data_IF_672227551278
#
_entry.id   IF_672227551278
#
_cell.length_a   1.000
_cell.length_b   1.000
_cell.length_c   1.000
_cell.angle_alpha   90.00
_cell.angle_beta   90.00
_cell.angle_gamma   90.00
#
_symmetry.space_group_name_H-M   'P 1'
#
loop_
_entity.id
_entity.type
_entity.pdbx_description
1 polymer ?
#
# COMPACT_ATOMS: atom_id res chain seq x y z
N UNK A 1 5.06 -5.05 13.13
CA UNK A 1 4.49 -5.30 11.86
C UNK A 1 4.58 -6.50 11.17
N UNK A 2 3.42 -6.62 11.04
CA UNK A 2 2.86 -8.39 11.22
C UNK A 2 2.75 -8.30 9.11
N UNK A 3 3.40 -8.73 8.72
CA UNK A 3 3.04 -9.14 6.74
C UNK A 3 3.16 -10.45 6.73
N UNK A 4 1.26 -10.84 6.92
CA UNK A 4 0.98 -11.99 6.84
C UNK A 4 1.30 -13.18 5.62
N UNK A 5 1.43 -12.66 4.85
CA UNK A 5 2.02 -13.28 3.38
C UNK A 5 4.17 -13.36 3.55
N UNK A 6 4.41 -12.56 4.85
CA UNK A 6 6.19 -12.64 4.93
C UNK A 6 6.15 -13.61 6.24
N UNK A 7 4.99 -13.70 6.85
CA UNK A 7 4.94 -14.66 8.56
C UNK A 7 4.95 -16.23 7.87
N UNK A 8 4.31 -16.02 6.73
CA UNK A 8 4.17 -17.62 6.11
C UNK A 8 5.71 -17.86 5.24
N UNK A 9 6.63 -16.96 5.07
CA UNK A 9 7.84 -17.67 4.51
C UNK A 9 8.96 -18.42 5.29
N UNK A 10 8.79 -19.57 5.34
CA UNK A 10 9.76 -20.62 5.75
C UNK A 10 10.95 -20.72 4.70
N UNK A 11 11.75 -19.48 4.78
CA UNK A 11 12.68 -19.22 3.69
C UNK A 11 13.89 -20.63 4.01
N UNK A 12 13.48 -21.34 3.11
CA UNK A 12 14.64 -22.47 2.79
C UNK A 12 15.13 -22.27 1.37
N UNK A 13 14.72 -21.51 0.79
CA UNK A 13 15.48 -20.83 -0.44
C UNK A 13 16.04 -19.63 -0.73
N UNK A 14 17.33 -19.54 -1.72
CA UNK A 14 18.35 -18.67 -1.31
C UNK A 14 17.50 -17.60 -2.31
N UNK A 15 16.55 -17.09 -2.77
CA UNK A 15 16.01 -16.40 -3.84
C UNK A 15 14.98 -16.14 -3.58
N UNK A 16 14.50 -14.88 -2.74
CA UNK A 16 13.22 -14.51 -2.72
C UNK A 16 12.77 -13.36 -3.47
N UNK A 17 11.34 -12.60 -3.86
CA UNK A 17 10.89 -12.25 -4.91
C UNK A 17 10.20 -11.81 -3.77
N UNK A 18 9.53 -10.13 -3.95
CA UNK A 18 8.36 -9.45 -3.54
C UNK A 18 7.56 -8.71 -4.74
N UNK A 19 6.58 -9.35 -5.17
CA UNK A 19 5.85 -8.06 -6.28
C UNK A 19 4.68 -7.29 -5.75
N UNK A 20 4.71 -6.33 -6.03
CA UNK A 20 4.60 -4.75 -5.39
C UNK A 20 3.88 -4.42 -6.55
N UNK A 21 2.93 -3.59 -6.35
CA UNK A 21 2.08 -2.62 -7.10
C UNK A 21 1.46 -1.35 -6.36
N UNK A 22 1.79 -0.07 -7.06
CA UNK A 22 1.59 1.18 -6.16
C UNK A 22 0.06 1.59 -7.12
N UNK A 23 -0.55 2.37 -6.54
CA UNK A 23 -1.42 3.10 -6.93
C UNK A 23 -2.85 2.81 -6.93
N UNK A 24 -3.11 1.80 -7.07
CA UNK A 24 -4.58 1.10 -7.14
C UNK A 24 -4.99 1.26 -8.95
N UNK A 25 -4.29 0.81 -9.94
CA UNK A 25 -4.89 1.06 -11.34
C UNK A 25 -5.56 -0.34 -11.38
N UNK A 26 -7.08 0.05 -12.34
CA UNK A 26 -7.91 -0.88 -12.38
C UNK A 26 -7.67 -1.91 -13.19
N UNK A 27 -5.91 -1.75 -14.03
CA UNK A 27 -5.52 -3.18 -14.99
C UNK A 27 -4.73 -3.84 -14.00
N UNK A 28 -4.48 -3.35 -12.10
CA UNK A 28 -4.06 -4.22 -11.60
C UNK A 28 -5.44 -5.25 -11.66
N UNK A 29 -6.58 -5.26 -11.44
CA UNK A 29 -7.94 -6.40 -11.27
C UNK A 29 -7.92 -6.96 -12.69
N UNK A 30 -7.74 -6.24 -13.59
CA UNK A 30 -7.52 -6.68 -14.83
C UNK A 30 -7.56 -8.02 -15.43
N UNK A 31 -5.13 -8.27 -14.88
CA UNK A 31 -4.64 -8.53 -15.39
C UNK A 31 -3.84 -9.42 -14.25
N UNK A 32 -4.04 -8.74 -13.13
CA UNK A 32 -3.09 -9.57 -11.74
C UNK A 32 -3.38 -11.00 -11.56
N UNK A 33 -5.29 -11.21 -11.38
CA UNK A 33 -5.79 -12.46 -10.56
C UNK A 33 -5.36 -13.20 -11.52
N UNK A 34 -5.27 -13.33 -12.88
CA UNK A 34 -5.42 -14.32 -13.93
C UNK A 34 -3.79 -15.24 -13.76
N UNK A 35 -2.54 -14.06 -13.80
CA UNK A 35 -1.28 -14.37 -13.85
C UNK A 35 -1.49 -15.06 -12.29
N UNK A 36 -1.16 -14.24 -11.11
CA UNK A 36 -0.54 -14.63 -10.09
C UNK A 36 -0.70 -16.36 -9.57
N UNK A 37 -2.55 -16.53 -10.28
CA UNK A 37 -3.34 -17.43 -9.93
C UNK A 37 -2.52 -18.72 -10.83
N UNK A 38 -1.92 -18.10 -11.95
CA UNK A 38 -1.55 -19.27 -13.00
C UNK A 38 -0.19 -19.56 -12.37
N UNK A 39 0.99 -19.00 -12.10
CA UNK A 39 1.95 -18.51 -11.40
C UNK A 39 1.78 -19.35 -10.32
N UNK A 40 0.78 -19.01 -9.32
CA UNK A 40 0.83 -19.25 -7.97
C UNK A 40 1.75 -18.19 -6.79
N UNK A 41 1.74 -16.91 -7.27
CA UNK A 41 2.71 -16.15 -6.85
C UNK A 41 1.30 -15.04 -6.09
N UNK A 42 2.29 -14.11 -5.32
CA UNK A 42 1.41 -13.14 -4.77
C UNK A 42 1.65 -12.01 -5.03
N UNK A 43 1.06 -11.24 -4.89
CA UNK A 43 1.10 -9.53 -4.40
C UNK A 43 0.79 -8.56 -3.53
N UNK A 44 1.57 -7.24 -3.22
CA UNK A 44 0.92 -6.64 -2.44
C UNK A 44 0.47 -5.07 -3.34
N UNK A 45 -0.47 -5.07 -3.00
CA UNK A 45 -1.28 -3.39 -4.23
C UNK A 45 -1.20 -2.37 -2.68
N UNK A 46 -0.20 -1.47 -2.35
CA UNK A 46 -0.59 0.12 -2.19
C UNK A 46 -0.86 0.97 -2.68
N UNK A 47 -2.37 1.21 -2.02
CA UNK A 47 -3.34 1.80 -2.37
C UNK A 47 -3.29 3.32 -1.41
N UNK A 48 -3.42 4.41 -2.18
CA UNK A 48 -3.92 5.80 -2.29
C UNK A 48 -4.78 6.02 -2.39
N UNK A 49 -5.32 6.03 -0.80
CA UNK A 49 -7.26 6.20 -0.91
C UNK A 49 -8.01 7.16 -1.32
N UNK A 50 -6.87 8.28 -1.66
CA UNK A 50 -7.84 9.69 -2.32
C UNK A 50 -7.46 9.56 -3.53
N UNK A 51 -6.91 8.34 -4.47
CA UNK A 51 -6.63 8.36 -5.61
C UNK A 51 -8.62 6.72 -6.38
N UNK A 52 -8.24 6.59 -5.39
CA UNK A 52 -9.69 5.26 -5.32
C UNK A 52 -10.77 6.41 -5.24
N UNK A 53 -10.83 7.67 -4.31
CA UNK A 53 -12.06 7.99 -4.22
C UNK A 53 -12.03 9.51 -5.12
N UNK A 54 -11.22 9.69 -5.55
CA UNK A 54 -11.56 11.11 -6.60
C UNK A 54 -11.24 10.55 -7.71
N UNK A 55 -10.74 9.77 -8.18
CA UNK A 55 -10.04 9.21 -9.42
C UNK A 55 -8.63 9.71 -9.91
N UNK A 56 -7.51 9.19 -10.41
CA UNK A 56 -6.66 9.93 -10.52
C UNK A 56 -6.15 10.28 -12.73
N UNK A 57 -6.69 11.70 -12.51
CA UNK A 57 -6.16 11.86 -14.18
C UNK A 57 -7.14 11.22 -15.11
N UNK A 58 -7.09 10.77 -16.07
CA UNK A 58 -7.63 10.13 -17.07
C UNK A 58 -7.11 8.34 -16.99
N UNK A 59 -6.38 8.02 -16.04
CA UNK A 59 -6.51 6.80 -15.62
C UNK A 59 -7.86 6.09 -14.59
N UNK A 60 -8.02 4.73 -15.02
CA UNK A 60 -9.21 4.11 -14.64
C UNK A 60 -8.69 3.79 -13.06
N UNK A 61 -9.38 4.01 -12.00
CA UNK A 61 -8.86 3.43 -10.65
C UNK A 61 -9.69 2.09 -10.57
N UNK A 62 -8.89 1.13 -9.47
CA UNK A 62 -10.18 0.16 -8.83
C UNK A 62 -10.73 0.90 -8.01
N UNK A 63 -12.30 0.32 -7.76
CA UNK A 63 -13.29 1.11 -6.61
C UNK A 63 -12.99 -0.11 -5.37
N UNK A 64 -13.12 0.78 -4.17
CA UNK A 64 -13.17 0.24 -3.18
C UNK A 64 -13.70 -1.18 -2.81
N UNK A 65 -15.35 -1.55 -3.66
CA UNK A 65 -15.58 -2.43 -3.62
C UNK A 65 -15.05 -3.45 -4.39
N UNK A 66 -14.12 -3.30 -5.74
CA UNK A 66 -13.09 -4.01 -6.49
C UNK A 66 -12.28 -4.95 -5.40
N UNK A 67 -11.07 -3.62 -4.66
CA UNK A 67 -10.38 -3.99 -3.90
C UNK A 67 -10.58 -4.91 -2.21
N UNK A 68 -11.94 -4.70 -2.30
CA UNK A 68 -13.06 -5.61 -0.88
C UNK A 68 -12.42 -6.80 -1.43
N UNK A 69 -12.81 -6.78 -2.83
CA UNK A 69 -13.10 -8.20 -3.46
C UNK A 69 -11.99 -9.40 -4.09
N UNK A 70 -10.67 -8.65 -3.99
CA UNK A 70 -9.56 -9.49 -4.71
C UNK A 70 -9.29 -10.48 -3.89
N UNK A 71 -9.05 -11.48 -4.32
CA UNK A 71 -8.89 -13.21 -3.41
C UNK A 71 -7.38 -12.75 -2.84
N UNK A 72 -8.01 -12.87 -1.61
CA UNK A 72 -7.02 -12.65 0.11
C UNK A 72 -5.98 -13.80 0.09
N UNK A 73 -5.75 -14.70 -0.77
CA UNK A 73 -5.22 -15.54 -1.01
C UNK A 73 -3.58 -15.08 -2.06
N UNK A 74 -3.70 -14.29 -2.89
CA UNK A 74 -3.25 -13.93 -3.78
C UNK A 74 -2.90 -12.45 -3.90
N UNK A 75 -3.65 -11.51 -3.00
CA UNK A 75 -3.90 -10.03 -2.83
C UNK A 75 -3.38 -9.93 -1.04
N UNK A 76 -2.82 -8.94 -1.23
CA UNK A 76 -2.62 -7.83 -0.04
C UNK A 76 -2.53 -6.45 -0.24
N UNK A 77 -3.26 -6.13 0.56
CA UNK A 77 -3.62 -4.12 0.52
C UNK A 77 -1.98 -3.69 2.04
N UNK A 78 -2.14 -2.79 1.25
CA UNK A 78 -0.50 -2.33 1.85
C UNK A 78 -0.98 -0.46 1.73
N UNK A 79 0.12 0.30 2.58
CA UNK A 79 -0.59 1.67 2.82
C UNK A 79 0.47 2.50 1.71
N UNK A 80 -0.13 3.54 1.01
CA UNK A 80 0.43 4.42 -0.15
C UNK A 80 -0.23 5.93 0.45
N UNK A 81 -0.51 6.25 1.70
CA UNK A 81 -0.86 7.87 2.05
C UNK A 81 -2.34 8.09 1.39
N UNK A 82 -2.75 8.89 1.80
CA UNK A 82 -4.30 9.57 1.11
C UNK A 82 -4.04 10.32 -0.15
N UNK A 83 -3.19 11.35 0.43
CA UNK A 83 -3.72 12.21 -1.06
C UNK A 83 -2.19 11.70 -1.97
N UNK A 84 -1.94 10.60 -1.94
CA UNK A 84 -0.30 10.73 -2.99
C UNK A 84 0.81 11.91 -3.00
N UNK A 85 0.88 12.35 -1.64
CA UNK A 85 2.26 13.39 -2.05
C UNK A 85 3.52 13.25 -1.62
N UNK A 86 4.39 13.73 -1.52
CA UNK A 86 5.55 13.55 -1.70
C UNK A 86 6.01 14.06 0.12
N UNK A 87 6.46 13.24 0.37
CA UNK A 87 6.45 13.60 1.82
C UNK A 87 7.49 14.04 2.82
N UNK A 88 9.02 14.29 1.78
CA UNK A 88 9.91 14.86 1.99
C UNK A 88 9.88 16.35 2.47
N UNK A 89 8.91 16.44 1.61
CA UNK A 89 8.35 18.24 2.10
C UNK A 89 7.18 18.36 2.52
N UNK A 90 6.69 17.89 3.52
CA UNK A 90 5.51 18.06 4.22
C UNK A 90 5.69 18.01 5.61
N UNK A 91 5.19 18.34 6.60
CA UNK A 91 5.14 18.78 8.21
C UNK A 91 4.68 17.70 8.36
N UNK A 92 5.62 17.21 9.95
CA UNK A 92 4.98 15.78 10.31
C UNK A 92 3.77 15.56 10.69
N UNK A 93 3.22 16.51 11.30
CA UNK A 93 1.85 16.71 11.57
C UNK A 93 0.70 16.48 10.17
N UNK A 94 1.36 16.57 9.07
CA UNK A 94 0.45 16.41 7.82
C UNK A 94 0.67 14.67 7.61
N UNK A 95 1.73 14.31 7.53
CA UNK A 95 1.90 13.13 7.04
C UNK A 95 1.41 11.97 8.13
N UNK A 96 0.84 12.24 9.89
CA UNK A 96 0.97 11.44 10.78
C UNK A 96 -0.91 11.36 10.39
N UNK A 97 -1.64 12.63 9.76
CA UNK A 97 -3.14 12.48 9.68
C UNK A 97 -3.11 12.33 8.17
N UNK A 98 -2.20 12.47 7.54
CA UNK A 98 -2.79 11.99 6.18
C UNK A 98 -2.48 10.20 6.45
N UNK A 99 -1.83 9.38 7.12
CA UNK A 99 -1.66 8.42 7.14
C UNK A 99 -2.85 7.54 7.75
N UNK A 100 -3.24 7.94 9.11
CA UNK A 100 -4.50 8.21 9.45
C UNK A 100 -5.46 7.80 9.20
N UNK A 101 -5.47 8.96 7.88
CA UNK A 101 -6.83 9.44 7.01
C UNK A 101 -6.73 7.94 5.74
N UNK A 102 -5.89 7.44 5.70
CA UNK A 102 -5.38 6.31 4.72
C UNK A 102 -6.23 5.34 5.21
N UNK A 103 -6.04 4.63 6.44
CA UNK A 103 -6.18 3.68 7.40
C UNK A 103 -7.51 3.77 7.48
N UNK A 104 -8.29 4.98 8.40
CA UNK A 104 -9.58 5.01 8.34
C UNK A 104 -10.35 4.85 7.05
N UNK A 105 -10.24 5.02 5.98
CA UNK A 105 -10.74 5.04 5.22
C UNK A 105 -10.98 3.47 4.39
N UNK A 106 -10.04 2.53 4.61
CA UNK A 106 -9.82 1.32 4.25
C UNK A 106 -10.43 0.47 5.25
N UNK A 107 -10.83 1.03 6.68
CA UNK A 107 -11.03 0.56 7.60
C UNK A 107 -12.90 0.28 7.52
N UNK A 108 -13.18 1.92 7.17
CA UNK A 108 -14.91 2.09 7.29
C UNK A 108 -15.18 1.61 5.68
N UNK A 109 -14.12 0.97 4.32
CA UNK A 109 -14.79 0.24 3.35
C UNK A 109 -14.30 -1.33 4.00
N UNK A 110 -14.14 -1.85 5.01
CA UNK A 110 -13.45 -3.32 5.46
C UNK A 110 -12.62 -3.95 4.42
N UNK A 111 -11.68 -2.93 4.31
CA UNK A 111 -10.61 -3.73 3.19
C UNK A 111 -9.79 -3.98 4.69
N UNK A 112 -9.60 -5.26 4.35
CA UNK A 112 -8.00 -5.42 5.40
C UNK A 112 -6.86 -4.99 4.59
N UNK A 113 -5.71 -4.41 5.59
CA UNK A 113 -4.46 -3.88 5.11
C UNK A 113 -3.56 -4.39 6.29
N UNK A 114 -1.81 -4.40 5.46
CA UNK A 114 -1.12 -4.36 5.81
C UNK A 114 -0.26 -3.01 6.35
N UNK A 115 -0.10 -2.75 7.77
CA UNK A 115 1.07 -1.59 8.60
C UNK A 115 1.84 -1.81 7.68
N UNK A 116 1.93 -1.23 6.25
CA UNK A 116 3.66 -1.65 5.84
C UNK A 116 3.29 -0.19 4.52
N UNK A 117 4.13 0.75 4.64
CA UNK A 117 3.99 1.97 3.73
C UNK A 117 5.10 2.28 2.73
N UNK A 118 4.27 2.20 1.15
CA UNK A 118 5.19 2.29 0.00
C UNK A 118 5.11 3.90 -0.13
N UNK A 119 6.42 4.70 0.03
CA UNK A 119 6.37 6.06 0.33
C UNK A 119 6.02 6.61 -1.11
N UNK A 120 4.99 7.79 -1.76
CA UNK A 120 4.72 8.29 -2.66
C UNK A 120 6.25 8.85 -3.34
N UNK A 121 6.65 8.64 -4.68
CA UNK A 121 7.75 9.06 -5.15
C UNK A 121 8.62 8.99 -4.83
N UNK A 122 9.02 7.52 -3.86
CA UNK A 122 10.10 7.22 -3.01
C UNK A 122 10.95 8.08 -2.02
N UNK A 123 9.99 9.66 -1.77
CA UNK A 123 10.75 10.51 -0.93
C UNK A 123 10.12 10.54 0.60
N UNK A 124 11.07 10.60 1.16
CA UNK A 124 10.85 10.76 2.88
C UNK A 124 11.49 11.41 3.26
N UNK A 125 11.77 11.89 4.64
CA UNK A 125 12.50 13.12 5.31
C UNK A 125 13.35 11.48 6.13
N UNK A 126 14.82 11.95 4.66
CA UNK A 126 15.97 10.93 5.21
C UNK A 126 17.34 11.23 5.93
N UNK A 127 17.12 12.61 6.53
CA UNK A 127 18.25 12.55 7.11
C UNK A 127 18.18 13.36 8.47
N UNK A 128 19.18 12.68 9.44
CA UNK A 128 19.46 13.43 10.89
C UNK A 128 18.24 13.41 11.40
N UNK A 129 17.77 14.59 12.48
CA UNK A 129 16.63 14.10 13.53
C UNK A 129 15.24 14.34 12.41
N UNK A 130 14.93 14.54 11.28
CA UNK A 130 13.59 14.40 10.64
C UNK A 130 13.84 13.10 10.52
N UNK A 131 14.80 12.44 9.81
CA UNK A 131 14.13 10.41 9.74
C UNK A 131 13.84 10.24 11.04
N UNK A 132 14.48 10.40 12.22
CA UNK A 132 14.35 9.63 13.41
C UNK A 132 12.33 10.55 13.93
N UNK A 133 12.53 11.49 13.91
CA UNK A 133 10.81 11.98 13.98
C UNK A 133 9.77 10.96 13.08
N UNK A 134 10.47 10.94 11.51
CA UNK A 134 9.80 10.62 10.94
C UNK A 134 8.77 8.64 10.98
N UNK A 135 10.41 7.99 11.49
CA UNK A 135 9.96 7.15 11.91
C UNK A 135 9.38 6.56 13.41
N UNK A 136 9.64 7.29 13.97
CA UNK A 136 8.74 7.40 14.85
C UNK A 136 7.22 7.65 14.86
N UNK A 137 6.79 8.09 13.73
CA UNK A 137 5.01 8.31 13.32
C UNK A 137 5.02 6.76 12.89
N UNK A 138 5.50 6.08 11.91
CA UNK A 138 5.43 4.98 11.55
C UNK A 138 5.20 3.70 12.18
N UNK A 139 5.77 4.02 13.64
CA UNK A 139 5.88 3.21 14.51
C UNK A 139 4.32 2.80 15.94
N UNK A 140 3.71 3.70 15.43
CA UNK A 140 1.83 4.33 16.23
C UNK A 140 1.25 3.07 15.16
#
# INVERSE_FOLDING_TARGET
>A
MHLPFFSELHISTKKNIIITFDDGYRNNLEYLPSLLKKYNLKATIFIPTGFIENGYKNYQMMTFDEIRNLDKKYFEIALHTHTHENLKNRSFDLIEKDLEKNMQILDAHGIAYSKVLAYPYGKYPNKGKEKTVFFSILKK
#
